data_IF_811773906830
#
_entry.id   IF_811773906830
#
_cell.length_a   1.000
_cell.length_b   1.000
_cell.length_c   1.000
_cell.angle_alpha   90.00
_cell.angle_beta   90.00
_cell.angle_gamma   90.00
#
_symmetry.space_group_name_H-M   'P 1'
#
loop_
_entity.id
_entity.type
_entity.pdbx_description
1 polymer ?
#
# COMPACT_ATOMS: atom_id res chain seq x y z
N UNK A 1 27.47 -5.87 32.38
CA UNK A 1 26.61 -5.61 31.28
C UNK A 1 25.44 -6.60 30.74
N UNK A 2 25.87 -8.28 30.44
CA UNK A 2 25.32 -9.13 30.27
C UNK A 2 23.61 -9.16 30.88
N UNK A 3 23.93 -9.61 32.34
CA UNK A 3 22.66 -9.43 33.13
C UNK A 3 21.63 -8.36 32.88
N UNK A 4 22.15 -7.51 33.05
CA UNK A 4 21.08 -6.05 32.65
C UNK A 4 20.38 -6.08 31.57
N UNK A 5 20.95 -6.48 29.95
CA UNK A 5 20.47 -6.86 29.37
C UNK A 5 19.81 -7.73 28.46
N UNK A 6 19.89 -8.88 29.94
CA UNK A 6 19.31 -10.05 30.00
C UNK A 6 17.70 -9.91 30.62
N UNK A 7 18.02 -9.28 31.41
CA UNK A 7 16.70 -8.66 31.81
C UNK A 7 15.89 -7.46 30.94
N UNK A 8 16.11 -6.30 30.77
CA UNK A 8 15.54 -5.67 30.01
C UNK A 8 14.97 -6.36 28.86
N UNK A 9 15.91 -6.61 27.93
CA UNK A 9 15.59 -7.09 26.47
C UNK A 9 14.40 -7.78 26.19
N UNK A 10 13.84 -8.69 27.08
CA UNK A 10 12.50 -9.07 27.40
C UNK A 10 11.55 -8.52 27.17
N UNK A 11 11.55 -7.14 28.23
CA UNK A 11 10.62 -6.51 29.18
C UNK A 11 10.27 -5.69 27.27
N UNK A 12 11.24 -5.05 26.95
CA UNK A 12 11.13 -4.15 25.53
C UNK A 12 10.67 -4.82 24.15
N UNK A 13 10.74 -6.34 24.02
CA UNK A 13 10.31 -7.03 22.91
C UNK A 13 8.99 -6.95 23.56
N UNK A 14 8.17 -7.45 24.39
CA UNK A 14 7.05 -7.64 24.91
C UNK A 14 6.40 -5.88 25.02
N UNK A 15 7.10 -4.90 24.78
CA UNK A 15 6.52 -3.50 25.18
C UNK A 15 6.06 -3.20 23.33
N UNK A 16 7.40 -3.47 22.51
CA UNK A 16 7.17 -3.90 21.38
C UNK A 16 6.61 -4.29 20.60
N UNK A 17 6.54 -5.71 20.84
CA UNK A 17 4.79 -6.42 20.67
C UNK A 17 3.42 -6.11 20.63
N UNK A 18 3.30 -5.83 21.81
CA UNK A 18 2.16 -5.16 22.70
C UNK A 18 1.82 -3.48 21.91
N UNK A 19 2.97 -2.93 21.86
CA UNK A 19 2.53 -1.50 21.10
C UNK A 19 2.27 -1.09 19.39
N UNK A 20 2.85 -2.60 18.95
CA UNK A 20 2.80 -2.58 17.41
C UNK A 20 1.76 -3.64 17.21
N UNK A 21 1.23 -4.54 18.03
CA UNK A 21 -0.07 -5.01 17.76
C UNK A 21 -1.31 -4.41 18.29
N UNK A 22 -1.57 -3.17 19.13
CA UNK A 22 -2.40 -2.29 19.52
C UNK A 22 -2.47 -1.44 17.89
N UNK A 23 -1.43 -0.95 17.39
CA UNK A 23 -1.20 -0.02 16.10
C UNK A 23 -1.98 -0.94 15.35
N UNK A 24 -1.68 -1.99 14.58
CA UNK A 24 -1.69 -2.81 13.42
C UNK A 24 -3.74 -2.81 13.38
N UNK A 25 -3.89 -3.23 14.77
CA UNK A 25 -5.10 -3.04 15.39
C UNK A 25 -5.95 -1.79 15.38
N UNK A 26 -5.46 -0.56 15.37
CA UNK A 26 -6.58 0.68 15.27
C UNK A 26 -5.88 0.68 13.45
N UNK A 27 -5.08 0.66 13.10
CA UNK A 27 -4.57 0.79 11.09
C UNK A 27 -5.46 0.08 10.54
N UNK A 28 -5.59 -1.25 10.98
CA UNK A 28 -5.98 -1.77 10.09
C UNK A 28 -7.62 -2.20 9.74
N UNK A 29 -8.04 -0.88 10.68
CA UNK A 29 -9.90 -0.91 10.81
C UNK A 29 -9.55 0.50 10.01
N UNK A 30 -9.13 1.14 9.38
CA UNK A 30 -8.79 2.58 8.77
C UNK A 30 -9.22 1.87 6.90
N UNK A 31 -10.51 1.65 6.77
CA UNK A 31 -10.27 1.78 5.40
C UNK A 31 -10.58 2.53 4.73
N UNK A 32 -9.51 3.04 3.14
CA UNK A 32 -9.75 3.48 2.46
C UNK A 32 -9.77 3.22 1.17
N UNK A 33 -10.13 4.53 -0.10
CA UNK A 33 -9.16 3.64 -1.57
C UNK A 33 -8.23 3.92 -1.93
N UNK A 34 -7.34 3.24 -2.01
CA UNK A 34 -6.27 3.33 -2.67
C UNK A 34 -5.99 4.00 -3.85
N UNK A 35 -5.62 5.08 -4.19
CA UNK A 35 -4.79 5.82 -5.31
C UNK A 35 -3.69 6.20 -4.94
N UNK A 36 -2.51 6.08 -6.51
CA UNK A 36 -1.48 6.98 -6.28
C UNK A 36 -0.53 6.60 -4.60
N UNK A 37 -0.44 5.32 -4.33
CA UNK A 37 0.51 4.87 -3.15
C UNK A 37 -0.12 5.37 -2.16
N UNK A 38 -1.67 6.60 -2.09
CA UNK A 38 -2.10 6.80 -0.58
C UNK A 38 -3.33 6.05 -0.42
N UNK A 39 -3.92 6.48 0.48
CA UNK A 39 -5.32 5.99 1.22
C UNK A 39 -5.87 7.35 1.19
N UNK A 40 -6.92 7.20 0.20
CA UNK A 40 -8.07 8.35 0.44
C UNK A 40 -9.49 7.61 1.40
N UNK A 41 -9.66 8.69 2.42
CA UNK A 41 -10.41 8.71 3.58
C UNK A 41 -11.36 8.94 3.13
N UNK A 42 -12.76 8.04 3.35
CA UNK A 42 -14.17 9.27 2.42
C UNK A 42 -14.55 9.92 3.79
N UNK A 43 -15.48 11.01 3.41
CA UNK A 43 -15.78 12.25 4.13
C UNK A 43 -17.00 12.73 3.00
N UNK A 44 -18.44 12.70 3.88
CA UNK A 44 -19.48 13.30 2.99
C UNK A 44 -19.76 14.81 3.86
N UNK A 45 -19.46 15.50 2.84
CA UNK A 45 -19.53 16.95 3.27
C UNK A 45 -20.84 18.40 2.44
N UNK A 46 -21.67 18.50 2.58
CA UNK A 46 -22.47 19.57 2.14
C UNK A 46 -23.36 18.67 1.16
N UNK A 47 -23.61 17.50 1.09
CA UNK A 47 -24.42 16.53 0.16
C UNK A 47 -23.05 16.49 -1.06
N UNK A 48 -21.71 16.65 -0.87
CA UNK A 48 -20.59 16.27 -2.29
C UNK A 48 -20.11 14.90 -1.24
N UNK A 49 -19.69 13.88 -2.01
CA UNK A 49 -18.78 12.88 -1.36
C UNK A 49 -17.61 13.67 -1.79
N UNK A 50 -16.14 13.45 -0.43
CA UNK A 50 -15.16 14.28 -0.23
C UNK A 50 -14.22 12.89 -0.31
N UNK A 51 -13.25 12.32 -0.66
CA UNK A 51 -12.06 11.64 -0.60
C UNK A 51 -10.67 12.51 -0.51
N UNK A 52 -10.22 12.63 0.48
CA UNK A 52 -9.53 12.87 1.62
C UNK A 52 -7.95 12.20 1.36
N UNK A 53 -6.64 12.40 1.13
CA UNK A 53 -5.89 11.85 1.38
C UNK A 53 -4.28 13.22 1.67
N UNK A 54 -3.28 12.36 1.34
CA UNK A 54 -1.85 13.35 1.53
C UNK A 54 -1.12 12.51 0.88
N UNK A 55 -0.58 13.00 -0.42
CA UNK A 55 -0.08 13.08 -1.39
C UNK A 55 1.32 13.57 -1.69
N UNK A 56 2.52 12.77 -1.42
CA UNK A 56 3.70 14.15 -2.14
C UNK A 56 3.93 14.99 -0.87
N UNK A 57 3.49 15.34 0.36
CA UNK A 57 2.88 16.23 1.47
C UNK A 57 2.01 16.56 1.52
N UNK A 58 1.47 16.91 0.32
CA UNK A 58 0.52 18.29 -0.06
C UNK A 58 -0.74 17.61 0.24
N UNK A 59 -2.37 18.13 0.53
CA UNK A 59 -3.42 17.53 1.16
C UNK A 59 -4.21 17.31 -0.70
N UNK A 60 -4.20 15.94 -0.66
CA UNK A 60 -5.20 15.41 -2.21
C UNK A 60 -6.86 15.35 -1.86
N UNK A 61 -7.11 15.80 -2.62
CA UNK A 61 -8.97 15.01 -2.63
C UNK A 61 -9.47 15.04 -4.07
N UNK A 62 -10.65 14.40 -3.83
CA UNK A 62 -11.27 13.73 -5.06
C UNK A 62 -12.84 14.06 -4.76
N UNK A 63 -13.47 15.21 -5.33
CA UNK A 63 -15.11 15.60 -4.36
C UNK A 63 -15.67 15.40 -5.94
N UNK A 64 -16.59 14.08 -5.54
CA UNK A 64 -18.16 13.93 -6.77
C UNK A 64 -19.05 14.34 -5.85
N UNK A 65 -19.68 15.01 -6.95
CA UNK A 65 -21.05 16.11 -6.77
C UNK A 65 -21.73 14.92 -7.89
N UNK A 66 -22.81 14.39 -7.98
CA UNK A 66 -23.27 13.77 -9.19
C UNK A 66 -22.52 13.07 -10.14
N UNK A 67 -22.55 13.64 -11.36
CA UNK A 67 -21.91 13.39 -13.12
C UNK A 67 -19.98 13.75 -12.43
N UNK A 68 -20.04 15.06 -11.63
CA UNK A 68 -19.02 15.28 -11.69
C UNK A 68 -17.95 15.40 -10.67
N UNK A 69 -16.88 14.91 -10.99
CA UNK A 69 -15.39 14.50 -10.33
C UNK A 69 -14.29 15.15 -10.57
N UNK A 70 -14.15 16.42 -9.34
CA UNK A 70 -12.65 17.44 -9.24
C UNK A 70 -11.89 16.64 -8.51
N UNK A 71 -10.74 16.46 -9.23
CA UNK A 71 -8.93 16.87 -8.33
C UNK A 71 -8.67 17.64 -7.70
N UNK A 72 -8.09 17.84 -6.65
CA UNK A 72 -7.59 18.30 -6.31
C UNK A 72 -6.06 18.38 -5.50
N UNK A 73 -4.61 18.73 -5.91
CA UNK A 73 -3.57 18.40 -5.16
C UNK A 73 -3.14 19.72 -4.63
N UNK A 74 -2.70 20.06 -3.94
CA UNK A 74 -2.21 21.59 -3.05
C UNK A 74 -3.19 22.89 -3.35
N UNK A 75 -2.49 23.35 -4.32
CA UNK A 75 -3.49 24.72 -5.17
C UNK A 75 -3.61 24.55 -6.24
N UNK A 76 -3.25 23.31 -6.93
CA UNK A 76 -3.64 22.89 -8.36
C UNK A 76 -4.89 22.03 -8.17
N UNK A 77 -5.90 22.64 -9.35
CA UNK A 77 -7.27 22.34 -9.48
C UNK A 77 -7.51 21.17 -11.18
N UNK A 78 -7.87 20.11 -11.04
CA UNK A 78 -7.85 19.11 -12.48
C UNK A 78 -9.31 18.90 -12.46
N UNK A 79 -9.82 19.61 -13.60
CA UNK A 79 -11.45 19.42 -13.52
C UNK A 79 -11.96 20.80 -13.59
N UNK A 80 -13.33 20.76 -13.96
CA UNK A 80 -14.10 20.00 -13.38
C UNK A 80 -14.51 18.81 -14.38
N UNK A 81 -14.29 17.44 -14.14
CA UNK A 81 -14.50 16.28 -15.19
C UNK A 81 -15.79 15.55 -15.07
N UNK A 82 -17.18 15.75 -16.19
CA UNK A 82 -18.35 15.25 -16.00
C UNK A 82 -18.10 13.60 -16.58
N UNK A 83 -18.61 13.22 -16.21
CA UNK A 83 -18.27 11.27 -16.56
C UNK A 83 -20.09 10.93 -16.72
N UNK A 84 -20.29 10.53 -17.77
CA UNK A 84 -21.67 10.11 -18.02
C UNK A 84 -21.81 8.27 -18.81
N UNK A 85 -22.32 7.92 -18.25
CA UNK A 85 -22.57 6.27 -18.73
C UNK A 85 -23.33 7.14 -20.48
N UNK A 86 -22.96 6.84 -21.87
CA UNK A 86 -23.92 6.64 -22.58
C UNK A 86 -23.70 5.68 -23.46
N UNK A 87 -24.71 4.65 -23.57
CA UNK A 87 -24.38 3.31 -24.31
C UNK A 87 -24.37 3.24 -26.11
N UNK A 88 -24.18 4.80 -26.37
CA UNK A 88 -24.42 5.12 -27.70
C UNK A 88 -22.98 5.08 -28.12
N UNK A 89 -21.64 5.31 -26.71
CA UNK A 89 -20.72 5.55 -26.82
C UNK A 89 -19.84 4.46 -27.49
N UNK A 90 -20.75 3.24 -26.91
CA UNK A 90 -19.81 2.14 -27.19
C UNK A 90 -19.41 1.01 -28.52
N UNK A 91 -18.62 0.63 -29.01
CA UNK A 91 -17.93 0.87 -30.50
C UNK A 91 -19.13 -0.46 -30.70
N UNK A 92 -19.47 -0.65 -31.64
CA UNK A 92 -20.03 -1.93 -32.29
C UNK A 92 -18.79 -2.61 -33.51
N UNK A 93 -19.64 -4.06 -33.36
CA UNK A 93 -18.65 -4.42 -34.73
C UNK A 93 -17.81 -5.15 -34.05
N UNK A 94 -16.27 -5.45 -33.84
CA UNK A 94 -15.25 -6.05 -33.96
C UNK A 94 -15.28 -6.52 -32.25
N UNK A 95 -15.79 -5.13 -31.47
CA UNK A 95 -15.94 -5.08 -30.63
C UNK A 95 -16.96 -5.67 -29.04
N UNK A 96 -17.95 -5.83 -30.09
CA UNK A 96 -19.52 -6.12 -29.39
C UNK A 96 -19.41 -7.41 -28.17
N UNK A 97 -18.58 -8.47 -28.99
CA UNK A 97 -18.21 -9.13 -27.97
C UNK A 97 -17.87 -9.41 -26.73
N UNK A 98 -16.90 -7.97 -26.32
CA UNK A 98 -16.51 -7.56 -25.10
C UNK A 98 -17.83 -7.03 -24.25
N UNK A 99 -18.92 -6.75 -24.28
CA UNK A 99 -19.93 -6.24 -23.69
C UNK A 99 -19.65 -4.77 -22.79
N UNK A 100 -18.88 -3.66 -23.99
CA UNK A 100 -18.09 -2.80 -23.13
C UNK A 100 -19.06 -1.17 -22.72
N UNK A 101 -18.91 -0.84 -22.07
CA UNK A 101 -19.71 -0.22 -21.27
C UNK A 101 -19.38 1.53 -21.41
N UNK A 102 -20.49 2.13 -22.41
CA UNK A 102 -20.48 2.94 -23.13
C UNK A 102 -20.26 4.62 -22.20
N UNK A 103 -19.35 5.62 -22.06
CA UNK A 103 -18.97 6.40 -21.62
C UNK A 103 -18.57 7.65 -22.70
N UNK A 104 -19.37 8.92 -21.90
CA UNK A 104 -18.76 10.19 -22.14
C UNK A 104 -17.93 10.51 -21.45
N UNK A 105 -16.64 11.57 -21.47
CA UNK A 105 -15.42 11.80 -20.37
C UNK A 105 -15.52 13.53 -20.99
N UNK A 106 -15.84 14.31 -20.14
CA UNK A 106 -15.72 16.01 -20.35
C UNK A 106 -15.04 16.30 -19.73
N UNK A 107 -14.66 17.41 -19.98
CA UNK A 107 -13.36 18.75 -18.81
C UNK A 107 -14.00 19.73 -19.55
N UNK A 108 -15.12 20.34 -18.90
CA UNK A 108 -15.78 21.40 -19.38
C UNK A 108 -16.55 21.45 -20.25
N UNK A 109 -16.35 21.87 -21.38
CA UNK A 109 -16.94 21.84 -22.82
C UNK A 109 -16.35 21.19 -23.66
N UNK A 110 -15.31 20.51 -23.56
CA UNK A 110 -14.22 19.98 -24.18
C UNK A 110 -14.14 18.27 -23.91
N UNK A 111 -14.70 17.53 -25.00
CA UNK A 111 -14.80 15.85 -24.75
C UNK A 111 -13.27 15.28 -25.04
N UNK A 112 -13.00 14.92 -23.86
CA UNK A 112 -11.51 13.88 -23.92
C UNK A 112 -11.86 12.65 -23.80
N UNK A 113 -13.04 11.98 -23.78
CA UNK A 113 -12.78 10.67 -24.49
C UNK A 113 -14.49 10.43 -24.75
N UNK A 114 -14.91 9.70 -25.55
CA UNK A 114 -15.90 8.70 -26.32
C UNK A 114 -15.61 7.68 -26.45
N UNK A 115 -16.66 7.00 -25.63
CA UNK A 115 -16.07 5.26 -26.08
C UNK A 115 -16.76 4.10 -25.58
N UNK A 116 -16.08 3.12 -25.75
CA UNK A 116 -16.50 2.30 -24.20
C UNK A 116 -14.94 1.60 -23.34
N UNK A 117 -15.55 1.15 -22.26
CA UNK A 117 -14.43 0.78 -21.73
C UNK A 117 -15.15 -0.82 -20.86
N UNK A 118 -14.17 -1.50 -20.37
CA UNK A 118 -13.94 -2.98 -19.96
C UNK A 118 -14.27 -2.50 -18.52
N UNK A 119 -15.45 -3.47 -17.74
CA UNK A 119 -15.86 -3.21 -16.21
C UNK A 119 -14.63 -3.15 -15.35
N UNK A 120 -13.11 -3.79 -15.86
CA UNK A 120 -12.08 -4.26 -14.78
C UNK A 120 -11.35 -2.18 -15.20
N UNK A 121 -12.20 -1.93 -16.05
CA UNK A 121 -11.30 -0.73 -16.50
C UNK A 121 -9.50 -0.90 -16.81
N UNK A 122 -9.43 -2.03 -17.75
CA UNK A 122 -8.44 -2.01 -18.17
C UNK A 122 -8.40 -2.10 -19.76
N UNK A 123 -9.43 -1.45 -20.51
CA UNK A 123 -9.56 -1.50 -21.81
C UNK A 123 -10.38 0.08 -22.07
N UNK A 124 -9.95 0.57 -23.29
CA UNK A 124 -10.38 1.87 -23.37
C UNK A 124 -10.74 1.64 -24.88
N UNK A 125 -11.92 1.61 -26.06
CA UNK A 125 -11.87 1.54 -27.04
C UNK A 125 -12.50 3.25 -27.67
N UNK A 126 -11.84 3.73 -28.42
CA UNK A 126 -13.24 5.09 -28.29
C UNK A 126 -14.15 4.92 -29.60
N UNK A 127 -14.84 5.05 -29.71
CA UNK A 127 -16.17 4.97 -30.98
C UNK A 127 -15.98 4.91 -32.22
N UNK A 128 -14.66 5.20 -33.21
CA UNK A 128 -14.54 4.87 -33.84
C UNK A 128 -13.39 3.56 -34.14
N UNK A 129 -13.62 2.48 -32.81
CA UNK A 129 -13.22 1.39 -32.92
C UNK A 129 -11.46 1.22 -32.69
N UNK A 130 -10.59 2.32 -32.52
CA UNK A 130 -9.59 2.49 -31.93
C UNK A 130 -9.05 2.33 -30.68
N UNK A 131 -8.36 1.53 -30.03
CA UNK A 131 -7.75 1.65 -28.45
C UNK A 131 -7.28 3.20 -28.20
N UNK A 132 -7.38 3.55 -27.19
CA UNK A 132 -7.11 4.64 -26.57
C UNK A 132 -5.47 4.05 -26.10
N UNK A 133 -4.90 5.03 -26.52
CA UNK A 133 -3.12 5.00 -26.90
C UNK A 133 -2.86 4.96 -25.32
N UNK A 134 -3.58 6.39 -24.25
CA UNK A 134 -3.40 6.29 -22.87
C UNK A 134 -3.63 4.86 -21.73
N UNK A 135 -4.45 4.14 -22.63
CA UNK A 135 -4.48 2.94 -21.49
C UNK A 135 -3.75 1.52 -21.22
N UNK A 136 -2.63 1.46 -22.43
CA UNK A 136 -1.80 0.38 -22.24
C UNK A 136 -0.46 0.42 -21.98
N UNK A 137 0.59 1.80 -21.79
CA UNK A 137 1.69 1.59 -21.41
C UNK A 137 2.20 3.59 -21.16
N UNK A 138 2.25 3.91 -19.65
CA UNK A 138 3.20 5.14 -19.66
C UNK A 138 4.70 4.33 -19.14
N UNK A 139 5.31 5.42 -20.78
CA UNK A 139 6.89 5.16 -20.22
C UNK A 139 7.45 6.16 -19.73
N UNK A 140 8.10 5.76 -18.26
CA UNK A 140 8.46 6.33 -17.20
C UNK A 140 10.52 6.14 -17.86
N UNK A 141 10.73 7.86 -18.05
CA UNK A 141 12.08 7.72 -18.99
C UNK A 141 12.13 9.43 -17.86
N UNK A 142 13.76 9.02 -17.21
CA UNK A 142 14.02 9.81 -16.21
C UNK A 142 13.02 10.24 -15.37
N UNK A 143 12.30 9.80 -14.78
CA UNK A 143 11.68 10.18 -13.36
C UNK A 143 10.54 11.09 -14.07
N UNK A 144 9.89 11.05 -15.63
CA UNK A 144 9.01 11.87 -16.06
C UNK A 144 7.80 10.80 -16.94
N UNK A 145 6.90 10.98 -16.75
CA UNK A 145 5.68 10.14 -17.41
C UNK A 145 5.96 10.52 -18.95
N UNK A 146 5.43 9.87 -19.48
CA UNK A 146 5.72 10.13 -20.86
C UNK A 146 4.46 9.37 -21.55
N UNK A 147 2.88 9.88 -22.32
CA UNK A 147 1.89 8.89 -22.81
C UNK A 147 2.51 8.60 -24.34
N UNK A 148 1.69 7.66 -24.97
CA UNK A 148 1.94 6.81 -25.98
C UNK A 148 2.61 7.64 -27.45
N UNK A 149 2.56 8.74 -27.08
CA UNK A 149 3.03 9.84 -28.05
C UNK A 149 3.85 10.93 -28.19
N UNK A 150 4.88 10.06 -26.44
CA UNK A 150 5.74 10.66 -26.44
C UNK A 150 5.74 12.21 -25.54
N UNK A 151 4.65 12.59 -24.89
CA UNK A 151 4.64 14.02 -24.31
C UNK A 151 4.37 13.58 -22.86
N UNK A 152 4.97 14.98 -22.41
CA UNK A 152 4.79 15.11 -21.13
C UNK A 152 3.50 15.20 -20.53
N UNK A 153 3.38 14.14 -19.87
CA UNK A 153 1.86 13.91 -18.94
C UNK A 153 2.03 14.51 -17.48
N UNK A 154 1.80 14.94 -16.71
CA UNK A 154 1.21 15.29 -15.69
C UNK A 154 0.86 14.54 -14.61
N UNK A 155 2.25 13.85 -13.81
CA UNK A 155 2.01 12.73 -12.90
C UNK A 155 0.68 12.64 -11.60
N UNK A 156 0.21 14.45 -11.69
CA UNK A 156 -1.16 14.34 -10.41
C UNK A 156 -2.20 14.22 -11.89
N UNK A 157 -2.27 14.18 -12.76
CA UNK A 157 -3.27 14.33 -13.79
C UNK A 157 -4.44 13.26 -13.27
N UNK A 158 -5.20 13.10 -12.89
CA UNK A 158 -6.01 11.78 -12.93
C UNK A 158 -6.23 10.95 -14.18
N UNK A 159 -6.03 9.68 -14.60
CA UNK A 159 -6.57 9.11 -16.04
C UNK A 159 -7.73 8.95 -15.77
N UNK A 160 -8.18 8.57 -16.61
CA UNK A 160 -9.86 7.90 -17.36
C UNK A 160 -10.09 7.30 -16.54
N UNK A 161 -9.56 5.99 -16.06
CA UNK A 161 -10.02 4.62 -15.30
C UNK A 161 -10.32 5.35 -13.61
N UNK A 162 -8.99 6.50 -13.56
CA UNK A 162 -9.08 6.61 -12.55
C UNK A 162 -10.56 7.89 -11.94
N UNK A 163 -11.11 8.87 -13.19
CA UNK A 163 -12.47 9.12 -13.24
C UNK A 163 -13.26 8.37 -13.02
N UNK A 164 -13.54 7.40 -13.93
CA UNK A 164 -14.71 6.31 -13.97
C UNK A 164 -14.74 6.07 -12.70
N UNK A 165 -14.09 5.62 -11.72
CA UNK A 165 -13.84 4.50 -10.77
C UNK A 165 -14.07 5.54 -9.83
N UNK A 166 -14.04 6.97 -9.66
CA UNK A 166 -14.25 7.29 -8.58
C UNK A 166 -16.00 8.30 -8.61
N UNK A 167 -16.00 8.38 -9.81
CA UNK A 167 -17.18 9.02 -10.46
C UNK A 167 -18.54 7.94 -9.74
N UNK A 168 -18.14 6.43 -9.96
CA UNK A 168 -19.10 5.17 -9.52
C UNK A 168 -18.95 5.02 -7.94
N UNK A 169 -18.35 6.45 -7.27
CA UNK A 169 -18.10 6.16 -5.96
C UNK A 169 -17.49 4.89 -4.87
N UNK A 170 -15.95 4.81 -5.20
CA UNK A 170 -15.88 3.61 -5.18
C UNK A 170 -16.03 3.62 -3.09
N UNK A 171 -16.24 2.00 -2.75
CA UNK A 171 -16.40 1.74 -1.53
C UNK A 171 -14.75 1.33 -0.59
N UNK A 172 -14.65 1.55 0.48
CA UNK A 172 -13.00 1.81 1.03
C UNK A 172 -12.87 0.13 1.05
N UNK A 173 -11.45 -0.03 0.32
CA UNK A 173 -11.90 -1.80 -0.30
C UNK A 173 -10.14 -1.93 0.49
N UNK A 174 -8.87 -0.66 0.81
CA UNK A 174 -7.67 -0.96 1.07
C UNK A 174 -7.53 -0.23 2.55
N UNK A 175 -6.47 -0.91 3.28
CA UNK A 175 -6.40 -0.50 4.57
C UNK A 175 -4.52 -0.41 4.42
N UNK A 176 -4.23 0.40 5.84
CA UNK A 176 -2.85 0.21 5.89
C UNK A 176 -2.51 -0.92 7.04
N UNK A 177 -0.88 -1.56 6.96
CA UNK A 177 -0.78 -2.78 8.20
C UNK A 177 -0.74 -3.82 7.12
N UNK A 178 0.33 -4.63 7.13
CA UNK A 178 0.09 -5.71 6.62
C UNK A 178 0.28 -7.20 7.39
N UNK A 179 -0.83 -7.88 7.88
CA UNK A 179 -1.08 -9.03 8.41
C UNK A 179 0.20 -9.85 8.75
N UNK A 180 0.91 -10.10 7.59
CA UNK A 180 1.75 -10.91 6.92
C UNK A 180 3.42 -10.46 8.04
N UNK A 181 3.29 -8.90 7.59
CA UNK A 181 4.92 -8.61 8.67
C UNK A 181 4.33 -8.59 9.76
N UNK A 182 3.36 -8.12 10.21
CA UNK A 182 3.25 -8.41 11.64
C UNK A 182 3.14 -9.82 12.16
N UNK A 183 2.88 -10.53 11.61
CA UNK A 183 3.39 -11.92 12.21
C UNK A 183 4.99 -12.53 11.85
N UNK A 184 5.17 -12.28 11.13
CA UNK A 184 7.16 -12.62 11.22
C UNK A 184 8.21 -11.57 12.26
N UNK A 185 7.11 -10.45 12.54
CA UNK A 185 7.54 -9.56 13.08
C UNK A 185 7.02 -9.93 14.60
N UNK A 186 6.21 -10.69 15.01
CA UNK A 186 5.91 -11.62 16.02
C UNK A 186 7.04 -12.28 16.21
N UNK A 187 6.92 -13.52 14.79
CA UNK A 187 7.27 -14.87 15.14
C UNK A 187 9.21 -14.22 15.54
N UNK A 188 9.75 -13.65 15.11
CA UNK A 188 10.99 -13.01 15.29
C UNK A 188 11.31 -12.37 16.42
N UNK A 189 10.56 -11.77 17.15
CA UNK A 189 9.87 -10.91 18.94
C UNK A 189 10.37 -12.40 19.34
N UNK A 190 9.83 -13.23 18.97
CA UNK A 190 9.24 -14.69 20.01
C UNK A 190 10.78 -15.42 20.29
N UNK A 191 11.42 -15.36 19.05
CA UNK A 191 13.00 -16.15 18.46
C UNK A 191 13.53 -15.49 19.57
N UNK A 192 13.61 -14.24 19.49
CA UNK A 192 14.65 -13.35 20.21
C UNK A 192 14.36 -13.44 21.68
N UNK A 193 13.14 -13.73 22.51
CA UNK A 193 12.62 -14.19 23.88
C UNK A 193 12.68 -15.44 24.29
N UNK A 194 12.80 -16.57 23.03
CA UNK A 194 13.50 -17.54 23.46
C UNK A 194 14.91 -18.07 23.38
N UNK A 195 15.73 -17.18 22.37
CA UNK A 195 17.01 -16.99 22.47
C UNK A 195 17.63 -16.62 24.16
N UNK A 196 17.31 -15.74 24.20
CA UNK A 196 17.12 -14.97 26.25
C UNK A 196 17.14 -15.79 27.09
N UNK A 197 15.63 -16.43 27.34
CA UNK A 197 15.53 -16.90 28.00
C UNK A 197 16.17 -18.62 28.09
N UNK A 198 16.69 -19.19 26.62
CA UNK A 198 17.26 -20.58 27.18
C UNK A 198 18.43 -20.54 26.48
N UNK A 199 19.18 -19.45 26.80
CA UNK A 199 20.43 -19.06 26.36
C UNK A 199 21.59 -20.08 26.74
N UNK A 200 21.60 -20.71 28.21
CA UNK A 200 22.52 -21.59 28.84
C UNK A 200 21.81 -23.09 28.18
N UNK A 201 20.37 -23.01 28.11
CA UNK A 201 19.97 -24.17 27.55
C UNK A 201 20.56 -24.40 25.90
N UNK A 202 20.26 -23.70 25.07
CA UNK A 202 20.56 -23.91 24.05
C UNK A 202 22.15 -24.42 23.41
N UNK A 203 22.85 -23.87 24.38
CA UNK A 203 24.28 -23.53 24.70
C UNK A 203 24.67 -25.43 24.71
N UNK A 204 24.48 -25.82 25.80
CA UNK A 204 24.15 -27.08 26.52
C UNK A 204 24.07 -28.18 25.59
N UNK A 205 22.94 -27.93 25.34
CA UNK A 205 22.30 -28.38 23.90
C UNK A 205 23.29 -28.50 22.61
N UNK A 206 23.94 -27.34 22.12
CA UNK A 206 24.87 -27.54 20.94
C UNK A 206 26.28 -28.66 21.25
N UNK A 207 26.32 -27.97 22.55
CA UNK A 207 27.76 -28.78 22.61
C UNK A 207 27.32 -30.18 23.16
N UNK A 208 26.00 -30.90 23.18
CA UNK A 208 25.48 -32.37 23.36
C UNK A 208 25.85 -33.04 22.95
N UNK A 209 26.29 -32.80 21.26
CA UNK A 209 26.07 -33.14 19.97
C UNK A 209 28.13 -33.30 20.02
N UNK A 210 28.80 -32.80 20.62
CA UNK A 210 30.67 -32.60 20.82
C UNK A 210 31.17 -32.96 21.99
N UNK A 211 30.51 -32.89 23.31
CA UNK A 211 31.07 -33.18 24.15
C UNK A 211 30.48 -34.12 24.96
N UNK A 212 30.67 -35.20 26.01
CA UNK A 212 30.28 -36.16 26.72
C UNK A 212 29.75 -35.47 27.84
N UNK A 213 30.35 -34.20 28.04
CA UNK A 213 29.74 -33.65 29.68
C UNK A 213 29.20 -32.26 30.10
N UNK A 214 28.04 -31.79 28.69
CA UNK A 214 28.52 -30.66 28.63
C UNK A 214 27.82 -29.74 29.72
N UNK A 215 27.06 -30.64 31.05
CA UNK A 215 26.75 -29.53 32.05
C UNK A 215 27.98 -28.76 32.57
N UNK A 216 28.84 -29.54 32.35
CA UNK A 216 30.07 -28.74 33.25
C UNK A 216 30.81 -27.43 32.41
N UNK A 217 30.00 -27.22 31.43
CA UNK A 217 31.27 -26.33 29.87
C UNK A 217 30.66 -24.67 30.39
N UNK A 218 31.46 -24.06 30.51
CA UNK A 218 31.35 -22.45 31.06
C UNK A 218 31.63 -22.05 29.88
N UNK A 219 30.49 -20.73 29.21
CA UNK A 219 30.72 -20.12 28.05
C UNK A 219 31.74 -19.22 27.73
N UNK A 220 32.40 -19.55 26.74
CA UNK A 220 33.52 -17.94 26.45
C UNK A 220 33.31 -16.98 26.26
N UNK A 221 33.88 -16.45 25.96
CA UNK A 221 33.69 -14.55 26.00
C UNK A 221 33.10 -14.49 24.38
N UNK A 222 33.62 -14.97 23.17
CA UNK A 222 33.13 -15.48 22.38
C UNK A 222 31.88 -15.79 21.69
N UNK A 223 30.95 -16.97 22.86
CA UNK A 223 29.73 -16.79 23.05
C UNK A 223 28.87 -16.22 23.98
N UNK A 224 29.33 -15.46 24.58
CA UNK A 224 28.31 -14.41 25.12
C UNK A 224 28.35 -13.19 24.09
N UNK A 225 29.52 -13.33 23.57
CA UNK A 225 29.13 -12.07 22.56
C UNK A 225 28.62 -12.92 21.46
N UNK A 226 28.39 -13.81 21.18
CA UNK A 226 27.38 -13.80 19.99
C UNK A 226 25.97 -13.80 20.40
N UNK A 227 25.84 -14.61 21.45
CA UNK A 227 24.20 -14.40 22.16
C UNK A 227 23.95 -13.12 22.00
N UNK A 228 24.89 -12.20 22.54
CA UNK A 228 24.32 -10.44 22.58
C UNK A 228 23.91 -10.02 21.38
N UNK A 229 24.94 -10.24 20.46
CA UNK A 229 24.78 -10.12 18.80
C UNK A 229 23.37 -10.56 18.20
N UNK A 230 23.32 -11.80 18.57
CA UNK A 230 22.00 -12.37 18.00
C UNK A 230 20.50 -11.72 18.40
N UNK A 231 20.52 -11.55 20.21
CA UNK A 231 19.19 -11.26 21.20
C UNK A 231 19.43 -9.56 19.79
N UNK A 232 19.86 -8.59 19.79
CA UNK A 232 20.25 -7.61 19.18
C UNK A 232 19.72 -7.46 17.77
N UNK A 233 20.39 -8.52 17.09
CA UNK A 233 19.85 -8.58 15.62
C UNK A 233 18.46 -8.96 15.67
N UNK A 234 18.09 -9.93 15.91
CA UNK A 234 16.63 -10.28 16.47
C UNK A 234 15.66 -9.28 16.46
N UNK A 235 16.27 -8.25 18.04
CA UNK A 235 15.45 -7.23 17.91
C UNK A 235 14.99 -6.30 16.74
N UNK A 236 16.21 -6.00 16.49
CA UNK A 236 16.28 -5.44 15.57
C UNK A 236 15.59 -5.35 14.05
N UNK A 237 15.58 -6.73 13.57
CA UNK A 237 14.74 -7.27 12.97
C UNK A 237 13.42 -7.21 12.78
N UNK A 238 12.94 -7.82 14.21
CA UNK A 238 11.44 -7.85 14.47
C UNK A 238 10.96 -6.48 14.29
N UNK A 239 11.85 -5.06 15.01
CA UNK A 239 11.33 -3.82 15.10
C UNK A 239 11.56 -3.25 13.60
N UNK A 240 12.11 -3.83 12.66
CA UNK A 240 12.12 -3.30 10.96
C UNK A 240 10.53 -3.96 10.60
N UNK A 241 10.74 -5.33 10.42
CA UNK A 241 9.46 -6.16 9.68
C UNK A 241 8.07 -5.53 10.47
N UNK A 242 7.93 -5.12 11.90
CA UNK A 242 7.01 -4.11 12.25
C UNK A 242 6.63 -2.79 11.39
N UNK A 243 7.66 -2.25 11.35
CA UNK A 243 7.57 -0.65 10.86
C UNK A 243 7.68 -0.86 9.21
N UNK A 244 7.76 -1.90 9.19
CA UNK A 244 7.97 -1.89 6.96
C UNK A 244 6.27 -2.77 6.58
N UNK A 245 6.04 -3.55 7.27
CA UNK A 245 4.39 -3.98 7.51
C UNK A 245 3.17 -2.60 7.37
N UNK A 246 3.71 -1.73 8.44
CA UNK A 246 2.97 -0.83 8.59
C UNK A 246 2.97 0.43 7.73
N UNK A 247 3.84 0.33 6.65
CA UNK A 247 3.80 1.55 5.73
C UNK A 247 3.06 0.97 4.53
N UNK A 248 3.07 -0.38 4.61
CA UNK A 248 2.29 -0.99 3.50
C UNK A 248 0.64 -0.69 3.19
N UNK A 249 0.20 -0.40 2.10
CA UNK A 249 -1.28 -1.02 1.66
C UNK A 249 -1.81 -2.02 1.21
N UNK A 250 -2.65 -3.01 1.99
CA UNK A 250 -3.19 -3.63 1.11
C UNK A 250 -4.71 -3.63 1.15
#
# INVERSE_FOLDING_TARGET
MYDRLKKILPIVLIVIAAVFSALYFFIGRRYGVEYQDALYFLNSERGATVYSAKVDGQSASFTVEKDTVTYRWGDTVYGPYTVRKDPTAAPGGEWEYLDLIGVEIREEDSILFRGGYADDLFLFIREDGKPESSSLFHVTYNGVEHDADGNVVDPHQPSLSTLIRFSQLPKADAHRGSLMYWFFGLLTAGIAALLLKFDDTLFRWDLSFRIRNPEYAEPSDWEIFSRIFSWIAFTLLSLGLFIAGLVIIN
#
